data_IF_341739920969
#
_entry.id   IF_341739920969
#
_cell.length_a   1.000
_cell.length_b   1.000
_cell.length_c   1.000
_cell.angle_alpha   90.00
_cell.angle_beta   90.00
_cell.angle_gamma   90.00
#
_symmetry.space_group_name_H-M   'P 1'
#
loop_
_entity.id
_entity.type
_entity.pdbx_description
1 polymer ?
#
# COMPACT_ATOMS: atom_id res chain seq x y z
N UNK A 1 -24.58 29.04 -18.12
CA UNK A 1 -23.69 29.68 -17.09
C UNK A 1 -22.07 29.13 -17.56
N UNK A 2 -21.44 30.50 -17.79
CA UNK A 2 -19.57 29.86 -17.85
C UNK A 2 -19.17 29.30 -16.86
N UNK A 3 -18.02 28.24 -17.65
CA UNK A 3 -17.72 27.22 -16.67
C UNK A 3 -16.49 27.77 -16.11
N UNK A 4 -16.25 28.03 -14.81
CA UNK A 4 -15.31 28.60 -14.26
C UNK A 4 -13.77 27.73 -13.70
N UNK A 5 -14.14 26.65 -14.12
CA UNK A 5 -12.85 25.60 -14.07
C UNK A 5 -12.67 24.65 -15.23
N UNK A 6 -11.57 24.58 -15.76
CA UNK A 6 -11.33 23.40 -16.64
C UNK A 6 -11.81 21.62 -15.96
N UNK A 7 -10.87 21.76 -14.75
CA UNK A 7 -11.33 20.46 -14.00
C UNK A 7 -11.90 20.59 -12.46
N UNK A 8 -13.07 19.76 -12.26
CA UNK A 8 -13.53 19.69 -10.64
C UNK A 8 -12.73 18.36 -10.10
N UNK A 9 -11.81 18.52 -9.31
CA UNK A 9 -11.10 17.22 -8.84
C UNK A 9 -11.72 16.67 -7.45
N UNK A 10 -11.99 15.59 -7.72
CA UNK A 10 -13.05 15.20 -6.69
C UNK A 10 -12.39 14.03 -5.84
N UNK A 11 -11.73 14.42 -4.50
CA UNK A 11 -10.87 13.78 -3.59
C UNK A 11 -9.24 14.15 -3.74
N UNK A 12 -8.97 14.73 -2.37
CA UNK A 12 -7.50 15.54 -2.09
C UNK A 12 -6.72 14.35 -1.87
N UNK A 13 -6.54 13.05 -2.04
CA UNK A 13 -5.24 12.33 -2.07
C UNK A 13 -4.38 12.05 -2.58
N UNK A 14 -3.69 11.49 -3.20
CA UNK A 14 -2.02 11.05 -3.96
C UNK A 14 -2.76 11.37 -5.12
N UNK A 15 -4.02 10.69 -6.00
CA UNK A 15 -3.92 10.84 -7.07
C UNK A 15 -4.30 12.35 -7.54
N UNK A 16 -5.43 12.89 -7.05
CA UNK A 16 -6.01 14.04 -7.04
C UNK A 16 -5.25 14.78 -7.00
N UNK A 17 -4.24 15.01 -6.13
CA UNK A 17 -3.15 16.13 -5.87
C UNK A 17 -2.32 16.35 -6.70
N UNK A 18 -1.69 15.65 -7.33
CA UNK A 18 -0.64 14.68 -8.33
C UNK A 18 -1.72 15.15 -9.65
N UNK A 19 -2.80 15.11 -10.10
CA UNK A 19 -3.70 15.18 -11.02
C UNK A 19 -3.44 16.89 -11.11
N UNK A 20 -4.20 17.22 -9.91
CA UNK A 20 -4.83 18.81 -9.92
C UNK A 20 -3.07 19.69 -10.15
N UNK A 21 -2.14 19.28 -9.40
CA UNK A 21 -1.22 20.04 -9.59
C UNK A 21 -0.29 19.88 -11.28
N UNK A 22 -0.69 18.55 -12.15
CA UNK A 22 -0.04 18.65 -13.14
C UNK A 22 -1.01 19.24 -14.37
N UNK A 23 -2.00 19.34 -14.35
CA UNK A 23 -3.38 20.08 -14.73
C UNK A 23 -2.55 21.91 -14.56
N UNK A 24 -2.87 22.30 -13.36
CA UNK A 24 -2.30 23.65 -13.02
C UNK A 24 -0.99 23.72 -13.38
N UNK A 25 0.43 22.99 -13.67
CA UNK A 25 1.38 23.49 -14.65
C UNK A 25 1.03 23.55 -16.02
N UNK A 26 -0.12 22.61 -16.24
CA UNK A 26 -0.17 23.26 -17.63
C UNK A 26 -1.41 24.21 -18.11
N UNK A 27 -1.59 25.19 -16.77
CA UNK A 27 -2.12 26.64 -17.35
C UNK A 27 -3.56 26.44 -17.27
N UNK A 28 -4.02 25.06 -16.14
CA UNK A 28 -5.26 24.66 -16.63
C UNK A 28 -6.53 25.42 -15.51
N UNK A 29 -7.03 25.93 -15.14
CA UNK A 29 -7.76 26.44 -13.69
C UNK A 29 -8.35 25.33 -13.17
N UNK A 30 -8.26 24.97 -11.78
CA UNK A 30 -8.38 23.99 -10.93
C UNK A 30 -9.31 24.12 -9.90
N UNK A 31 -9.98 23.15 -9.60
CA UNK A 31 -10.82 23.35 -8.04
C UNK A 31 -10.66 21.90 -7.37
N UNK A 32 -10.06 21.59 -6.31
CA UNK A 32 -10.60 20.59 -5.44
C UNK A 32 -11.39 20.12 -4.71
N UNK A 33 -12.12 19.01 -4.92
CA UNK A 33 -12.96 18.92 -3.32
C UNK A 33 -12.89 18.02 -2.27
N UNK A 34 -12.87 17.97 -1.23
CA UNK A 34 -12.58 16.57 -0.24
C UNK A 34 -13.39 16.69 0.69
N UNK A 35 -14.18 15.87 1.09
CA UNK A 35 -15.11 15.24 1.97
C UNK A 35 -14.33 15.77 3.49
N UNK A 36 -13.16 15.41 3.31
CA UNK A 36 -12.70 15.25 4.81
C UNK A 36 -12.43 16.90 5.12
N UNK A 37 -12.00 17.21 6.43
CA UNK A 37 -11.42 18.34 6.97
C UNK A 37 -9.38 18.82 6.81
N UNK A 38 -9.34 17.40 6.25
CA UNK A 38 -8.04 17.29 5.72
C UNK A 38 -7.71 16.97 4.63
N UNK A 39 -6.33 17.46 3.50
CA UNK A 39 -6.18 16.21 2.47
C UNK A 39 -5.42 15.60 2.77
N UNK A 40 -5.17 14.58 2.11
CA UNK A 40 -3.84 13.20 2.02
C UNK A 40 -4.62 11.99 1.86
N UNK A 41 -6.00 11.81 2.08
CA UNK A 41 -6.63 10.61 2.06
C UNK A 41 -5.54 9.62 2.72
N UNK A 42 -5.70 8.42 2.44
CA UNK A 42 -4.88 7.51 2.49
C UNK A 42 -3.78 7.38 3.12
N UNK A 43 -2.80 8.55 3.19
CA UNK A 43 -1.42 8.98 2.79
C UNK A 43 -1.46 9.86 4.13
N UNK A 44 -2.41 9.96 4.70
CA UNK A 44 -2.54 11.24 5.92
C UNK A 44 -2.10 10.85 7.40
N UNK A 45 -1.19 11.47 7.49
CA UNK A 45 -0.35 11.72 8.94
C UNK A 45 -0.83 12.21 9.89
N UNK A 46 -0.37 11.93 11.23
CA UNK A 46 -0.75 12.57 12.60
C UNK A 46 0.50 12.90 13.33
N UNK A 47 0.32 13.61 14.22
CA UNK A 47 1.95 13.70 15.19
C UNK A 47 1.45 13.10 16.36
N UNK A 48 1.86 12.12 16.99
CA UNK A 48 1.78 11.95 18.47
C UNK A 48 3.36 11.73 19.71
N UNK A 49 3.33 12.36 20.50
CA UNK A 49 4.37 12.46 21.30
C UNK A 49 5.25 12.43 20.68
N UNK A 50 5.36 12.97 20.07
CA UNK A 50 6.59 13.48 18.50
C UNK A 50 7.28 12.54 17.46
N UNK A 51 6.33 11.41 17.59
CA UNK A 51 5.96 10.50 16.66
C UNK A 51 5.15 10.50 15.36
N UNK A 52 5.87 10.76 13.68
CA UNK A 52 4.78 10.72 12.58
C UNK A 52 4.09 9.50 12.72
N UNK A 53 2.67 9.19 13.09
CA UNK A 53 2.10 8.30 12.63
C UNK A 53 1.09 8.49 11.98
N UNK A 54 1.40 7.23 10.76
CA UNK A 54 0.91 6.63 9.50
C UNK A 54 -1.02 6.28 9.81
N UNK A 55 -1.72 7.52 9.76
CA UNK A 55 -2.95 6.84 10.15
C UNK A 55 -4.05 6.12 9.44
N UNK A 56 -3.33 5.40 8.53
CA UNK A 56 -3.91 4.28 7.49
C UNK A 56 -3.42 3.13 7.55
N UNK A 57 -2.29 2.64 8.15
CA UNK A 57 -1.14 2.28 8.14
C UNK A 57 -0.03 2.28 7.32
N UNK A 58 1.43 1.95 7.59
CA UNK A 58 2.74 2.35 7.08
C UNK A 58 2.71 2.34 5.63
N UNK A 59 2.77 3.68 4.86
CA UNK A 59 3.17 3.90 3.61
C UNK A 59 4.73 3.97 3.40
N UNK A 60 5.64 3.02 2.50
CA UNK A 60 6.84 3.09 2.29
C UNK A 60 6.60 3.41 0.88
N UNK A 61 7.25 4.59 0.51
CA UNK A 61 7.01 5.38 -1.12
C UNK A 61 8.74 3.99 -1.62
N UNK A 62 8.12 3.37 -2.71
CA UNK A 62 9.09 3.10 -3.17
C UNK A 62 8.87 2.50 -5.00
N UNK A 63 9.89 2.67 -5.87
CA UNK A 63 9.76 2.75 -7.16
C UNK A 63 11.24 2.17 -8.33
N UNK A 64 10.84 1.92 -8.83
CA UNK A 64 12.08 1.50 -10.00
C UNK A 64 12.03 2.63 -10.87
N UNK A 65 11.08 3.42 -10.77
CA UNK A 65 10.64 4.57 -12.22
C UNK A 65 11.52 5.92 -11.23
N UNK A 66 12.91 6.43 -11.80
CA UNK A 66 13.54 7.55 -11.82
C UNK A 66 12.80 8.56 -11.67
N UNK A 67 12.12 8.67 -13.16
CA UNK A 67 11.11 9.83 -13.41
C UNK A 67 9.65 9.87 -12.10
N UNK A 68 9.29 9.34 -11.35
CA UNK A 68 8.57 8.73 -10.52
C UNK A 68 9.34 9.48 -9.12
N UNK A 69 9.73 8.78 -8.85
CA UNK A 69 10.96 9.10 -7.93
C UNK A 69 11.24 10.86 -7.96
N UNK A 70 12.37 10.86 -8.92
CA UNK A 70 12.47 12.42 -8.73
C UNK A 70 11.50 13.66 -8.97
N UNK A 71 10.16 13.09 -9.31
CA UNK A 71 9.10 13.86 -9.62
C UNK A 71 8.31 13.74 -7.81
N UNK A 72 8.09 12.77 -7.04
CA UNK A 72 7.81 13.22 -5.61
C UNK A 72 8.82 14.02 -4.90
N UNK A 73 10.08 13.76 -5.28
CA UNK A 73 11.36 14.77 -4.30
C UNK A 73 11.07 15.85 -4.73
N UNK A 74 10.27 16.58 -5.78
CA UNK A 74 9.88 17.74 -5.94
C UNK A 74 9.12 18.42 -4.35
N UNK A 75 8.26 17.58 -3.86
CA UNK A 75 7.45 18.33 -3.17
C UNK A 75 7.89 17.67 -1.74
N UNK A 76 8.51 16.82 -1.93
CA UNK A 76 9.27 16.86 -0.25
C UNK A 76 10.54 15.46 -0.67
N UNK A 77 11.30 16.09 0.21
CA UNK A 77 12.65 14.77 0.73
C UNK A 77 11.82 13.62 1.23
N UNK A 78 12.75 12.89 1.04
CA UNK A 78 13.06 11.06 1.47
C UNK A 78 13.91 10.79 1.42
N UNK A 79 14.09 10.21 2.91
CA UNK A 79 15.36 9.53 3.18
C UNK A 79 15.24 8.31 3.01
N UNK A 80 16.15 7.60 3.04
CA UNK A 80 16.22 6.28 2.06
C UNK A 80 15.74 5.28 3.28
N UNK A 81 14.71 4.35 2.93
CA UNK A 81 14.09 3.21 4.22
C UNK A 81 14.44 2.25 3.81
N UNK A 82 15.01 0.87 4.28
CA UNK A 82 14.85 -0.49 3.69
C UNK A 82 13.26 -1.05 4.74
N UNK A 83 12.58 -1.33 3.78
CA UNK A 83 11.40 -1.98 4.88
C UNK A 83 11.83 -3.44 4.97
N UNK A 84 12.08 -3.89 6.68
CA UNK A 84 12.13 -5.23 6.71
C UNK A 84 11.25 -6.02 7.51
N UNK A 85 10.40 -7.01 6.78
CA UNK A 85 9.32 -7.93 7.57
C UNK A 85 9.63 -9.22 8.29
N UNK A 86 9.43 -9.34 9.50
CA UNK A 86 9.55 -10.48 10.25
C UNK A 86 7.82 -11.07 10.31
N UNK A 87 8.00 -12.86 10.31
CA UNK A 87 6.39 -13.21 10.17
C UNK A 87 7.17 -13.74 11.69
N UNK A 88 6.20 -13.86 12.46
CA UNK A 88 5.97 -14.74 13.99
C UNK A 88 5.21 -15.85 13.51
N UNK A 89 5.63 -17.07 14.22
CA UNK A 89 4.99 -18.35 13.93
C UNK A 89 4.74 -19.29 15.02
N UNK A 90 4.34 -19.06 16.15
CA UNK A 90 4.28 -19.83 17.16
C UNK A 90 5.46 -19.25 18.02
N UNK A 91 6.02 -19.85 18.79
CA UNK A 91 7.52 -18.90 19.16
C UNK A 91 8.65 -18.95 17.92
N UNK A 92 8.52 -19.24 16.89
CA UNK A 92 9.95 -19.14 15.71
C UNK A 92 9.73 -17.35 15.23
N UNK A 93 10.65 -17.03 14.67
CA UNK A 93 10.93 -15.83 13.51
C UNK A 93 11.73 -16.36 12.36
N UNK A 94 10.40 -15.36 11.30
CA UNK A 94 10.80 -15.94 10.03
C UNK A 94 10.99 -14.57 9.27
N UNK A 95 11.91 -14.53 8.60
CA UNK A 95 12.65 -13.26 7.97
C UNK A 95 11.50 -13.26 6.20
N UNK A 96 11.38 -12.01 5.84
CA UNK A 96 10.20 -12.33 4.78
C UNK A 96 11.03 -10.92 3.75
N UNK A 97 10.79 -10.99 2.02
CA UNK A 97 10.33 -12.24 1.90
C UNK A 97 11.11 -13.53 1.91
N UNK A 98 10.46 -14.44 0.98
CA UNK A 98 11.63 -15.95 0.63
C UNK A 98 12.66 -15.54 0.38
N UNK A 99 13.67 -15.86 1.18
CA UNK A 99 15.01 -15.60 1.18
C UNK A 99 16.34 -16.86 1.69
N UNK A 100 17.54 -16.44 1.53
CA UNK A 100 18.17 -17.19 2.12
C UNK A 100 18.47 -17.59 3.70
N UNK A 101 17.66 -16.57 4.26
CA UNK A 101 17.50 -16.58 5.83
C UNK A 101 16.04 -17.37 6.04
N UNK A 102 15.06 -17.01 4.97
CA UNK A 102 13.99 -17.95 5.32
C UNK A 102 13.97 -19.33 5.55
N UNK A 103 14.77 -19.90 4.47
CA UNK A 103 15.04 -21.44 4.02
C UNK A 103 16.28 -21.96 5.01
N UNK A 104 17.17 -21.05 5.50
CA UNK A 104 18.03 -21.68 6.89
C UNK A 104 17.47 -21.35 7.89
N UNK A 105 16.44 -20.60 8.49
CA UNK A 105 15.58 -20.60 9.47
C UNK A 105 14.58 -21.64 9.47
N UNK A 106 14.39 -22.02 8.78
CA UNK A 106 12.99 -23.08 8.48
C UNK A 106 13.52 -24.39 8.43
N UNK A 107 14.77 -24.49 7.18
CA UNK A 107 15.40 -26.17 7.24
C UNK A 107 16.71 -25.92 7.53
N UNK A 108 17.11 -25.11 7.95
CA UNK A 108 18.61 -25.17 8.20
C UNK A 108 19.39 -24.97 6.85
N UNK A 109 19.22 -25.03 5.74
CA UNK A 109 19.83 -24.97 4.41
C UNK A 109 20.38 -23.82 4.20
N UNK A 110 21.60 -23.37 4.02
CA UNK A 110 22.54 -22.28 3.75
C UNK A 110 22.97 -22.34 2.20
N UNK A 111 22.74 -22.94 1.39
CA UNK A 111 23.39 -23.32 -0.26
C UNK A 111 22.49 -22.79 -1.06
N UNK A 112 22.55 -22.52 -1.86
CA UNK A 112 20.93 -21.60 -3.36
C UNK A 112 20.96 -22.95 -3.71
N UNK A 113 22.20 -24.36 -4.36
CA UNK A 113 21.53 -25.20 -5.14
C UNK A 113 20.22 -26.18 -4.63
N UNK A 114 21.34 -26.33 -2.94
CA UNK A 114 20.08 -27.29 -2.10
C UNK A 114 18.96 -26.36 -2.19
N UNK A 115 18.33 -24.90 -1.71
CA UNK A 115 17.19 -24.37 -1.84
C UNK A 115 16.97 -25.42 -3.46
N UNK A 116 17.41 -24.86 -4.23
CA UNK A 116 16.57 -25.22 -6.04
C UNK A 116 16.31 -26.71 -5.59
N UNK A 117 17.21 -27.16 -5.20
CA UNK A 117 16.62 -29.24 -5.20
C UNK A 117 15.80 -29.02 -4.32
N UNK A 118 15.47 -28.47 -3.39
CA UNK A 118 14.76 -28.86 -2.50
C UNK A 118 13.23 -27.88 -3.20
N UNK A 119 12.94 -27.36 -3.37
CA UNK A 119 12.09 -26.73 -4.15
C UNK A 119 11.03 -27.45 -5.17
N UNK A 120 12.45 -28.03 -6.24
CA UNK A 120 12.09 -28.93 -6.95
C UNK A 120 11.59 -30.44 -6.79
N UNK A 121 11.86 -30.66 -5.36
CA UNK A 121 11.37 -31.68 -4.92
C UNK A 121 9.63 -31.44 -4.56
N UNK A 122 9.04 -30.38 -4.23
CA UNK A 122 7.82 -29.61 -3.69
C UNK A 122 6.94 -29.71 -4.25
N UNK A 123 7.98 -29.55 -5.93
CA UNK A 123 6.68 -30.17 -7.31
C UNK A 123 5.81 -30.75 -7.22
N UNK A 124 4.66 -31.36 -6.73
CA UNK A 124 3.99 -32.06 -6.78
C UNK A 124 2.80 -32.11 -8.40
N UNK A 125 2.99 -33.33 -8.94
CA UNK A 125 1.74 -33.59 -9.94
C UNK A 125 0.63 -33.38 -9.34
N UNK A 126 -0.93 -32.39 -10.33
CA UNK A 126 -1.95 -32.40 -10.17
C UNK A 126 -2.58 -31.66 -8.44
N UNK A 127 -1.25 -30.40 -8.53
CA UNK A 127 -2.01 -29.66 -7.63
C UNK A 127 -2.82 -28.53 -8.45
N UNK A 128 -3.94 -28.15 -8.25
CA UNK A 128 -4.86 -26.60 -8.77
C UNK A 128 -4.27 -25.67 -8.51
N UNK A 129 -3.33 -24.65 -9.09
CA UNK A 129 -2.03 -23.80 -9.08
C UNK A 129 -3.02 -22.42 -9.30
N UNK A 130 -4.39 -22.31 -9.55
CA UNK A 130 -4.96 -21.10 -9.70
C UNK A 130 -5.47 -20.74 -8.35
N UNK A 131 -4.96 -21.13 -6.89
CA UNK A 131 -5.57 -20.82 -6.01
C UNK A 131 -3.75 -20.66 -4.91
N UNK A 132 -4.59 -19.87 -4.06
CA UNK A 132 -2.75 -19.14 -3.34
C UNK A 132 -2.68 -20.69 -2.82
N UNK A 133 -3.57 -21.51 -1.99
CA UNK A 133 -2.97 -22.63 -1.46
C UNK A 133 -2.46 -23.68 -2.17
N UNK A 134 -2.59 -23.95 -3.39
CA UNK A 134 -1.86 -25.30 -4.70
C UNK A 134 -1.41 -24.17 -5.14
N UNK A 135 -1.14 -22.92 -5.18
CA UNK A 135 0.00 -22.10 -5.92
C UNK A 135 1.59 -21.98 -4.94
N UNK A 136 1.33 -21.92 -3.83
CA UNK A 136 2.12 -22.16 -2.30
C UNK A 136 2.52 -23.30 -2.34
N UNK A 137 1.84 -24.11 -2.35
CA UNK A 137 2.44 -25.28 -1.98
C UNK A 137 3.63 -26.07 -3.21
N UNK A 138 3.12 -26.07 -4.62
CA UNK A 138 3.84 -25.98 -5.76
C UNK A 138 5.07 -25.60 -5.47
N UNK A 139 5.28 -24.40 -5.17
CA UNK A 139 6.45 -23.32 -5.13
C UNK A 139 6.72 -23.47 -4.05
N UNK A 140 6.47 -23.60 -3.26
CA UNK A 140 7.42 -23.56 -1.45
C UNK A 140 7.41 -24.56 -0.61
N UNK A 141 6.37 -25.58 -1.00
CA UNK A 141 5.82 -26.55 -0.32
C UNK A 141 4.69 -26.23 0.78
N UNK A 142 4.40 -27.41 1.17
CA UNK A 142 3.42 -27.60 2.37
C UNK A 142 3.36 -26.80 3.52
N UNK A 143 5.23 -27.56 4.17
CA UNK A 143 5.09 -26.89 5.12
C UNK A 143 5.60 -25.04 5.04
N UNK A 144 5.92 -24.51 4.58
CA UNK A 144 6.15 -22.76 3.85
C UNK A 144 5.06 -22.50 3.89
N UNK A 145 3.97 -22.97 3.40
CA UNK A 145 2.69 -22.74 3.02
C UNK A 145 1.98 -22.19 4.12
N UNK A 146 1.81 -23.83 5.22
CA UNK A 146 1.30 -23.41 6.39
C UNK A 146 1.61 -22.43 7.10
N UNK A 147 3.26 -22.50 7.23
CA UNK A 147 3.71 -21.80 8.31
C UNK A 147 3.22 -20.24 8.26
N UNK A 148 3.76 -20.20 6.93
CA UNK A 148 4.02 -18.75 6.27
C UNK A 148 3.36 -17.42 5.45
N UNK A 149 2.04 -18.46 4.85
CA UNK A 149 1.30 -17.77 4.10
C UNK A 149 -0.55 -18.33 4.08
N UNK A 150 -0.80 -19.07 5.29
CA UNK A 150 -2.18 -19.41 5.26
C UNK A 150 -2.67 -18.95 6.17
N UNK A 151 -2.24 -18.74 7.54
CA UNK A 151 -2.85 -17.71 8.78
C UNK A 151 -2.72 -16.19 8.31
N UNK A 152 -1.91 -16.01 7.43
CA UNK A 152 -2.05 -14.58 7.32
C UNK A 152 -2.59 -14.50 6.27
N UNK A 153 -2.57 -14.87 5.06
CA UNK A 153 -3.87 -14.76 3.83
C UNK A 153 -5.11 -14.73 4.73
N UNK A 154 -5.64 -16.09 5.55
CA UNK A 154 -6.59 -16.19 5.27
C UNK A 154 -7.27 -15.31 6.47
N UNK A 155 -6.29 -14.56 7.81
CA UNK A 155 -6.72 -13.63 8.48
C UNK A 155 -6.99 -12.04 7.88
N UNK A 156 -6.16 -11.90 6.50
CA UNK A 156 -5.84 -10.59 5.81
C UNK A 156 -7.28 -10.50 5.29
N UNK A 157 -7.73 -11.47 4.02
CA UNK A 157 -8.71 -11.45 3.25
C UNK A 157 -9.84 -12.45 3.87
N UNK A 158 -10.08 -12.91 5.11
CA UNK A 158 -11.54 -13.52 5.67
C UNK A 158 -12.08 -14.52 4.65
N UNK A 159 -10.82 -15.40 4.29
CA UNK A 159 -11.42 -16.39 3.18
C UNK A 159 -10.64 -17.69 3.16
N UNK A 160 -10.69 -18.61 2.90
CA UNK A 160 -9.55 -20.14 2.56
C UNK A 160 -8.93 -19.51 1.63
N UNK A 161 -7.44 -19.77 1.61
CA UNK A 161 -6.37 -20.49 0.38
C UNK A 161 -6.95 -20.97 -0.68
N UNK A 162 -7.65 -21.84 -0.22
CA UNK A 162 -8.55 -22.78 -1.66
C UNK A 162 -9.51 -22.14 -2.45
N UNK A 163 -9.74 -20.51 -2.05
CA UNK A 163 -10.65 -19.87 -2.77
C UNK A 163 -10.45 -18.65 -3.12
N UNK A 164 -9.09 -17.97 -2.66
CA UNK A 164 -8.37 -16.92 -3.32
C UNK A 164 -7.46 -17.42 -4.40
N UNK A 165 -7.65 -16.62 -5.93
CA UNK A 165 -6.64 -16.72 -6.86
C UNK A 165 -4.88 -16.65 -6.36
N UNK A 166 -4.59 -17.72 -7.13
CA UNK A 166 -2.64 -17.54 -7.07
C UNK A 166 -2.50 -16.00 -7.07
N UNK A 167 -2.79 -15.05 -8.14
CA UNK A 167 -2.49 -14.07 -8.47
C UNK A 167 -2.18 -12.50 -7.51
N UNK A 168 -2.67 -13.30 -6.49
CA UNK A 168 -2.50 -12.13 -4.93
C UNK A 168 -1.31 -12.63 -4.16
N UNK A 169 -0.48 -13.29 -4.67
CA UNK A 169 0.67 -14.23 -4.08
C UNK A 169 1.78 -14.28 -5.18
N UNK A 170 1.61 -14.36 -6.28
CA UNK A 170 2.51 -14.61 -7.54
C UNK A 170 3.77 -13.24 -7.72
N UNK A 171 3.38 -12.58 -7.11
CA UNK A 171 4.32 -11.79 -6.63
C UNK A 171 5.22 -11.45 -5.91
N UNK A 172 5.23 -12.34 -4.77
CA UNK A 172 6.19 -13.27 -3.76
C UNK A 172 7.63 -13.56 -4.32
N UNK A 173 8.69 -12.38 -4.63
CA UNK A 173 10.13 -13.09 -4.18
C UNK A 173 10.18 -14.48 -3.69
N UNK A 174 11.57 -15.42 -4.39
CA UNK A 174 12.01 -16.22 -3.89
C UNK A 174 13.20 -15.83 -4.53
N UNK A 175 14.09 -15.51 -3.57
CA UNK A 175 15.28 -15.19 -3.57
C UNK A 175 16.12 -15.83 -3.22
N UNK A 176 17.85 -16.35 -3.95
CA UNK A 176 18.44 -17.13 -3.46
C UNK A 176 19.55 -16.31 -2.75
N UNK A 177 19.17 -15.06 -1.83
CA UNK A 177 20.21 -14.22 -1.46
C UNK A 177 19.96 -13.98 -0.17
N UNK A 178 20.31 -13.89 0.96
CA UNK A 178 20.67 -12.90 2.17
C UNK A 178 19.81 -11.93 2.61
N UNK A 179 19.68 -11.12 0.73
CA UNK A 179 19.05 -9.95 1.14
C UNK A 179 17.49 -10.04 1.75
N UNK A 180 17.15 -9.47 2.90
CA UNK A 180 15.99 -9.53 3.62
C UNK A 180 15.07 -8.14 3.39
N UNK A 181 15.74 -7.05 1.95
CA UNK A 181 14.25 -6.21 1.87
C UNK A 181 13.19 -6.51 1.56
N UNK A 182 12.22 -5.75 1.93
CA UNK A 182 10.70 -6.38 1.23
C UNK A 182 10.66 -6.17 -0.11
N UNK A 183 10.85 -4.97 -0.19
CA UNK A 183 10.77 -4.18 -1.71
C UNK A 183 12.23 -4.50 -2.69
N UNK A 184 11.52 -4.99 -3.78
CA UNK A 184 12.77 -5.17 -4.89
C UNK A 184 13.37 -3.65 -5.26
N UNK A 185 12.57 -3.01 -5.64
CA UNK A 185 12.58 -1.63 -6.07
C UNK A 185 13.68 -0.76 -5.35
N UNK A 186 14.54 0.00 -6.09
CA UNK A 186 15.86 0.77 -6.59
C UNK A 186 15.50 1.56 -5.53
N UNK A 187 14.23 2.38 -5.79
CA UNK A 187 14.32 3.38 -5.28
C UNK A 187 13.07 3.26 -3.40
N UNK A 188 13.81 3.50 -2.22
CA UNK A 188 12.51 3.41 -1.17
C UNK A 188 12.89 4.24 -0.67
N UNK A 189 11.91 4.50 0.32
CA UNK A 189 11.93 5.96 1.94
C UNK A 189 10.86 6.32 1.56
N UNK A 190 11.11 7.22 3.03
CA UNK A 190 10.12 7.24 4.14
C UNK A 190 10.14 9.51 3.83
N UNK A 191 9.11 10.36 3.87
CA UNK A 191 9.06 11.42 4.23
C UNK A 191 9.84 11.81 5.43
N UNK A 192 10.99 12.82 5.24
CA UNK A 192 12.04 13.34 6.21
C UNK A 192 11.41 13.76 6.85
N UNK A 193 10.35 14.97 6.64
CA UNK A 193 9.48 15.75 7.37
C UNK A 193 8.93 15.00 8.62
N UNK A 194 8.74 15.81 9.60
CA UNK A 194 7.86 15.67 10.93
C UNK A 194 6.38 15.66 10.26
N UNK A 195 6.08 16.16 9.67
CA UNK A 195 4.38 16.16 8.92
C UNK A 195 4.25 15.18 7.94
N UNK A 196 5.29 14.21 7.77
CA UNK A 196 4.96 13.11 7.01
C UNK A 196 4.90 13.29 5.29
N UNK A 197 4.03 12.44 4.83
CA UNK A 197 3.18 12.48 3.37
C UNK A 197 2.28 14.10 3.57
N UNK A 198 2.11 14.35 4.71
CA UNK A 198 0.92 15.77 4.77
C UNK A 198 2.18 17.17 3.90
N UNK A 199 3.29 16.54 3.94
CA UNK A 199 3.96 17.62 3.23
C UNK A 199 4.20 17.48 1.86
N UNK A 200 4.05 16.41 1.42
CA UNK A 200 4.39 16.15 0.04
C UNK A 200 2.59 16.40 -0.59
N UNK A 201 1.66 16.43 0.40
CA UNK A 201 0.32 16.61 -0.47
C UNK A 201 -0.09 17.94 -0.34
N UNK A 202 0.29 18.86 0.40
CA UNK A 202 0.39 20.19 0.61
C UNK A 202 0.98 20.80 -0.16
N UNK A 203 2.13 20.27 -0.53
CA UNK A 203 3.05 21.02 -1.40
C UNK A 203 2.82 20.73 -3.34
N UNK A 204 1.72 19.71 -3.27
CA UNK A 204 1.49 19.19 -4.67
C UNK A 204 0.12 20.39 -4.49
N UNK A 205 -0.81 20.31 -3.68
CA UNK A 205 -1.68 21.68 -3.58
C UNK A 205 -1.54 23.25 -3.78
N UNK A 206 -0.37 22.90 -2.96
CA UNK A 206 -0.16 24.63 -3.21
C UNK A 206 -0.37 25.76 -4.17
N UNK A 207 -1.01 26.48 -3.52
CA UNK A 207 -1.40 27.83 -4.83
C UNK A 207 -2.58 27.12 -5.68
N UNK A 208 -3.25 26.14 -5.16
CA UNK A 208 -4.83 25.31 -6.05
C UNK A 208 -5.59 25.36 -4.91
N UNK A 209 -7.00 25.76 -5.56
CA UNK A 209 -8.10 25.78 -4.79
C UNK A 209 -9.01 25.11 -4.21
N UNK A 210 -8.91 24.55 -2.66
CA UNK A 210 -9.60 23.21 -2.45
C UNK A 210 -10.73 23.61 -1.61
N UNK A 211 -11.57 22.85 -1.26
CA UNK A 211 -12.82 22.99 -0.95
C UNK A 211 -12.87 21.59 -0.01
N UNK A 212 -12.58 22.08 1.48
CA UNK A 212 -13.17 21.16 2.39
C UNK A 212 -14.30 21.02 2.58
N UNK A 213 -14.65 19.55 3.38
CA UNK A 213 -16.07 18.90 3.61
C UNK A 213 -16.95 18.74 2.57
N UNK A 214 -16.61 18.90 1.04
CA UNK A 214 -17.46 18.84 0.29
C UNK A 214 -17.50 17.42 -0.11
N UNK A 215 -18.85 16.69 0.32
CA UNK A 215 -18.81 15.48 -0.10
C UNK A 215 -19.74 15.19 -1.44
N UNK A 216 -19.25 14.97 -2.89
CA UNK A 216 -19.78 14.66 -4.13
C UNK A 216 -20.79 13.97 -4.43
N UNK A 217 -20.84 12.83 -3.69
CA UNK A 217 -21.87 12.09 -3.67
C UNK A 217 -23.42 12.08 -2.71
N UNK A 218 -23.10 13.08 -1.74
CA UNK A 218 -24.34 13.22 -0.95
C UNK A 218 -24.77 14.38 -1.02
N UNK A 219 -24.99 15.35 -2.40
CA UNK A 219 -25.50 16.29 -2.27
C UNK A 219 -24.91 17.52 -2.04
N UNK A 220 -23.75 18.14 -1.66
CA UNK A 220 -23.36 19.11 -2.11
C UNK A 220 -22.50 19.59 -2.68
N UNK A 221 -22.30 19.08 -3.96
CA UNK A 221 -21.49 19.54 -5.11
C UNK A 221 -21.70 19.48 -6.33
N UNK A 222 -23.37 19.30 -6.64
CA UNK A 222 -24.14 19.64 -8.40
C UNK A 222 -23.63 21.69 -8.17
N UNK A 223 -23.67 22.19 -7.82
CA UNK A 223 -22.82 24.00 -8.06
C UNK A 223 -21.97 23.62 -8.19
N UNK A 224 -20.87 22.97 -7.77
CA UNK A 224 -19.27 22.64 -8.63
C UNK A 224 -19.41 22.12 -9.56
N UNK A 225 -19.96 20.83 -9.51
CA UNK A 225 -19.98 20.18 -10.81
C UNK A 225 -20.41 20.94 -12.06
N UNK A 226 -21.06 21.80 -12.12
CA UNK A 226 -21.88 22.42 -12.96
C UNK A 226 -20.65 23.55 -13.83
N UNK A 227 -19.84 24.21 -12.48
CA UNK A 227 -19.17 24.85 -12.92
C UNK A 227 -17.95 24.46 -13.60
N UNK A 228 -17.28 23.30 -13.78
CA UNK A 228 -16.49 22.64 -14.32
C UNK A 228 -16.79 22.35 -15.81
N UNK A 229 -15.63 22.13 -16.26
CA UNK A 229 -15.36 21.51 -17.79
C UNK A 229 -15.93 19.99 -17.70
N UNK A 230 -14.95 19.42 -16.95
CA UNK A 230 -14.08 17.80 -16.68
C UNK A 230 -14.31 17.96 -14.91
N UNK A 231 -14.98 16.71 -14.53
CA UNK A 231 -14.70 16.17 -13.34
C UNK A 231 -14.30 15.29 -13.21
N UNK A 232 -13.03 15.05 -12.30
CA UNK A 232 -12.05 13.67 -12.41
C UNK A 232 -12.45 13.10 -11.32
N UNK A 233 -13.03 12.33 -10.92
CA UNK A 233 -13.59 11.18 -9.85
C UNK A 233 -12.51 10.30 -8.89
N UNK A 234 -11.70 10.67 -8.01
CA UNK A 234 -11.04 9.90 -7.10
C UNK A 234 -11.91 9.08 -6.04
N UNK A 235 -13.29 9.26 -5.85
CA UNK A 235 -14.15 8.30 -4.74
C UNK A 235 -14.23 7.02 -5.44
N UNK A 236 -14.87 6.13 -4.75
CA UNK A 236 -15.15 4.64 -5.00
C UNK A 236 -16.52 5.05 -6.47
N UNK A 237 -15.85 3.66 -7.22
CA UNK A 237 -16.27 3.83 -8.58
C UNK A 237 -17.87 3.49 -8.61
N UNK A 238 -18.12 2.56 -7.37
CA UNK A 238 -19.80 1.40 -7.51
C UNK A 238 -20.87 2.92 -6.67
N UNK A 239 -19.71 3.68 -5.63
CA UNK A 239 -20.24 5.13 -4.87
C UNK A 239 -20.73 5.89 -6.40
N UNK A 240 -19.95 6.51 -6.99
CA UNK A 240 -20.11 7.54 -8.02
C UNK A 240 -21.43 6.66 -8.89
N UNK A 241 -21.46 5.63 -9.44
CA UNK A 241 -22.46 4.99 -9.98
C UNK A 241 -23.41 4.75 -9.20
N UNK A 242 -23.61 5.02 -8.38
CA UNK A 242 -25.19 5.12 -7.39
C UNK A 242 -25.58 3.16 -6.88
N UNK A 243 -24.57 2.73 -6.90
CA UNK A 243 -24.37 1.12 -6.56
C UNK A 243 -25.49 0.72 -7.69
N UNK A 244 -25.72 0.92 -9.10
CA UNK A 244 -26.69 0.53 -9.89
C UNK A 244 -26.09 -0.73 -10.52
N UNK A 245 -24.91 -1.17 -10.14
CA UNK A 245 -24.54 -2.65 -10.99
C UNK A 245 -23.71 -3.20 -9.44
N UNK A 246 -24.76 -3.00 -8.44
CA UNK A 246 -24.37 -3.74 -7.31
C UNK A 246 -22.67 -2.99 -6.33
N UNK A 247 -22.89 -3.19 -5.03
CA UNK A 247 -21.25 -2.50 -4.56
C UNK A 247 -20.39 -3.19 -4.22
N UNK A 248 -19.29 -3.01 -5.06
CA UNK A 248 -18.35 -3.85 -4.86
C UNK A 248 -17.16 -4.34 -3.60
N UNK A 249 -16.71 -5.51 -3.74
CA UNK A 249 -16.05 -5.95 -3.00
C UNK A 249 -14.61 -5.67 -2.48
N UNK A 250 -14.80 -4.94 -0.97
CA UNK A 250 -13.73 -3.99 -0.24
C UNK A 250 -13.64 -4.75 0.78
N UNK A 251 -11.80 -4.57 1.41
CA UNK A 251 -11.60 -5.24 2.78
C UNK A 251 -11.39 -3.62 3.54
N UNK A 252 -11.95 -3.77 4.64
CA UNK A 252 -11.88 -2.62 5.88
C UNK A 252 -10.41 -3.44 6.08
N UNK A 253 -9.38 -2.57 6.84
CA UNK A 253 -8.69 -2.48 7.65
C UNK A 253 -9.54 -1.98 9.18
N UNK A 254 -8.76 -2.33 10.61
CA UNK A 254 -9.13 -2.35 11.46
C UNK A 254 -7.47 -2.10 12.27
N UNK A 255 -7.58 -1.20 12.36
CA UNK A 255 -6.65 -0.36 13.96
C UNK A 255 -6.39 -0.60 14.95
N UNK A 256 -5.71 -1.43 15.87
CA UNK A 256 -5.81 -0.85 17.59
C UNK A 256 -4.20 -0.32 18.00
N UNK A 257 -4.37 0.69 17.96
CA UNK A 257 -2.81 1.30 18.69
C UNK A 257 -2.62 0.78 20.15
N UNK A 258 -1.62 0.79 21.01
CA UNK A 258 -1.02 0.65 22.11
C UNK A 258 -0.19 1.03 22.60
N UNK A 259 0.03 1.53 23.70
CA UNK A 259 0.96 2.42 23.80
C UNK A 259 1.76 1.03 25.36
N UNK A 260 3.30 1.32 25.00
CA UNK A 260 3.98 0.76 25.97
C UNK A 260 5.10 1.01 26.28
N UNK A 261 4.99 1.42 27.81
CA UNK A 261 6.18 2.01 28.59
C UNK A 261 7.67 1.47 28.44
N UNK A 262 8.00 1.01 26.48
CA UNK A 262 9.31 0.40 27.00
C UNK A 262 9.91 1.17 25.72
N UNK A 263 11.17 1.25 25.43
CA UNK A 263 11.29 2.03 23.96
C UNK A 263 11.35 1.46 22.35
N UNK A 264 11.46 -0.25 22.93
CA UNK A 264 11.37 -1.22 21.97
C UNK A 264 10.43 -2.33 21.89
N UNK A 265 9.38 -2.25 21.51
CA UNK A 265 8.04 -3.55 21.51
C UNK A 265 8.90 -4.54 21.08
N UNK A 266 9.18 -4.63 19.80
CA UNK A 266 9.76 -5.99 19.17
C UNK A 266 10.68 -6.02 18.18
N UNK A 267 11.78 -4.83 18.42
CA UNK A 267 12.91 -5.10 17.74
C UNK A 267 13.29 -4.86 16.42
N UNK A 268 11.78 -4.88 15.41
CA UNK A 268 11.58 -4.39 14.24
C UNK A 268 10.66 -3.73 14.00
N UNK A 269 10.51 -2.93 12.77
CA UNK A 269 9.51 -2.26 12.38
C UNK A 269 7.99 -3.08 11.97
N UNK A 270 8.22 -3.53 11.53
CA UNK A 270 7.00 -4.61 10.83
C UNK A 270 7.02 -6.18 11.66
N UNK A 271 6.24 -7.06 12.25
CA UNK A 271 6.27 -8.33 12.68
C UNK A 271 4.46 -8.78 12.20
N UNK A 272 4.67 -9.73 11.28
CA UNK A 272 3.18 -10.37 10.83
C UNK A 272 3.25 -11.91 11.65
N UNK A 273 1.77 -11.57 12.33
CA UNK A 273 1.57 -12.99 13.14
C UNK A 273 0.19 -13.38 12.61
#
# INVERSE_FOLDING_TARGET
MEKKYDYLVVGAGLFGSVFARQATNSGKKVLVIEKEKNAGGALRCSQKDGITVHAHGAHIFHTDNERVWNYANRYTSFVPYRHIVVARYGDSLYELPFNMNTFYQMYGVINPKEVREMIDSFRTENVDDSTVEGFSIRRLGAKMYETLIKGYTEKQWGRSCKELPASLIGRLPIRMSFDNGYFPDKYQGIPESKDGYNELIYNLLNGIEVKYGYDCFHGHSDSLIKKAKKVICTGSIDEYFNYCFGAMAYRSLCHSHHIYDIGDYQGTTVVNY
#
